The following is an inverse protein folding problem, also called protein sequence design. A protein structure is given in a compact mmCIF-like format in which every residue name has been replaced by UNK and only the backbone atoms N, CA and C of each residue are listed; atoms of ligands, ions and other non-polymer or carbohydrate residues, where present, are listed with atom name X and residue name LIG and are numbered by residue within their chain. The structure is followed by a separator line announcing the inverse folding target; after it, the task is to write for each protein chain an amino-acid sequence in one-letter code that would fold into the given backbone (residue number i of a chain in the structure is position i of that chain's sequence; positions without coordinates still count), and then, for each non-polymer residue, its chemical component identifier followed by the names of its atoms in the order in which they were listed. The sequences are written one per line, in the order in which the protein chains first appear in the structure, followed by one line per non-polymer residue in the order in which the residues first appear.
data_IF_151411921386
#
_entry.id   IF_151411921386
#
_cell.length_a   1.000
_cell.length_b   1.000
_cell.length_c   1.000
_cell.angle_alpha   90.00
_cell.angle_beta   90.00
_cell.angle_gamma   90.00
#
_symmetry.space_group_name_H-M   'P 1'
#
loop_
_entity.id
_entity.type
_entity.pdbx_description
1 polymer ?
#
# COMPACT_ATOMS: atom_id res chain seq x y z
N UNK A 1 22.51 -48.56 -16.45
CA UNK A 1 21.54 -47.53 -17.58
C UNK A 1 20.12 -47.62 -17.68
N UNK A 2 19.82 -47.73 -16.07
CA UNK A 2 18.26 -47.41 -15.95
C UNK A 2 17.76 -46.13 -15.25
N UNK A 3 19.08 -45.34 -14.70
CA UNK A 3 18.88 -43.93 -14.46
C UNK A 3 18.64 -42.55 -15.38
N UNK A 4 19.03 -42.96 -16.60
CA UNK A 4 19.12 -42.29 -18.01
C UNK A 4 17.60 -42.21 -18.25
N UNK A 5 16.81 -43.18 -18.15
CA UNK A 5 15.68 -43.25 -18.71
C UNK A 5 14.48 -42.35 -17.79
N UNK A 6 14.96 -42.00 -16.56
CA UNK A 6 14.21 -41.55 -15.73
C UNK A 6 14.41 -40.06 -15.70
N UNK A 7 15.69 -39.49 -16.06
CA UNK A 7 15.98 -38.45 -16.18
C UNK A 7 14.98 -37.50 -17.46
N UNK A 8 14.90 -38.35 -18.48
CA UNK A 8 14.30 -37.87 -19.93
C UNK A 8 12.94 -37.77 -19.98
N UNK A 9 12.59 -38.93 -19.30
CA UNK A 9 10.93 -38.68 -18.84
C UNK A 9 10.68 -37.14 -18.05
N UNK A 10 11.40 -36.55 -17.30
CA UNK A 10 11.33 -35.50 -16.46
C UNK A 10 11.29 -34.46 -17.17
N UNK A 11 12.47 -34.23 -18.47
CA UNK A 11 12.20 -33.44 -18.62
C UNK A 11 11.54 -32.98 -19.98
N UNK A 12 10.94 -33.80 -20.53
CA UNK A 12 10.21 -34.04 -21.69
C UNK A 12 8.58 -33.68 -20.87
N UNK A 13 8.31 -33.89 -19.60
CA UNK A 13 6.75 -33.47 -18.60
C UNK A 13 6.98 -31.60 -18.41
N UNK A 14 8.51 -31.50 -18.06
CA UNK A 14 8.56 -30.02 -18.06
C UNK A 14 8.48 -28.64 -19.42
N UNK A 15 8.74 -29.60 -20.30
CA UNK A 15 8.65 -28.61 -21.97
C UNK A 15 6.82 -28.93 -21.98
N UNK A 16 6.03 -29.77 -22.21
CA UNK A 16 4.58 -29.88 -22.20
C UNK A 16 3.96 -28.91 -21.14
N UNK A 17 4.70 -28.26 -20.38
CA UNK A 17 3.35 -27.88 -19.08
C UNK A 17 4.44 -26.03 -19.72
N UNK A 18 5.08 -25.72 -20.32
CA UNK A 18 5.57 -24.25 -21.06
C UNK A 18 4.46 -23.55 -22.10
N UNK A 19 3.46 -23.82 -22.24
CA UNK A 19 2.72 -23.90 -23.85
C UNK A 19 1.55 -23.43 -23.60
N UNK A 20 1.08 -22.79 -22.11
CA UNK A 20 -0.21 -22.50 -21.41
C UNK A 20 -0.36 -20.95 -21.21
N UNK A 21 -0.13 -19.88 -22.29
CA UNK A 21 0.27 -19.09 -21.19
C UNK A 21 0.55 -17.74 -22.25
N UNK A 22 -0.32 -17.47 -23.70
CA UNK A 22 -0.04 -17.28 -24.83
C UNK A 22 -1.87 -16.08 -25.05
N UNK A 23 -1.71 -14.73 -24.73
CA UNK A 23 -2.99 -13.99 -25.33
C UNK A 23 -3.90 -13.56 -23.90
N UNK A 24 -3.77 -12.95 -23.24
CA UNK A 24 -4.58 -11.81 -23.45
C UNK A 24 -4.05 -10.55 -22.72
N UNK A 25 -3.22 -9.65 -23.45
CA UNK A 25 -2.95 -8.54 -23.70
C UNK A 25 -3.56 -7.47 -25.07
N UNK A 26 -3.79 -6.79 -24.80
CA UNK A 26 -4.72 -5.90 -25.56
C UNK A 26 -6.33 -6.16 -25.14
N UNK A 27 -7.12 -5.10 -24.39
CA UNK A 27 -8.32 -4.58 -24.27
C UNK A 27 -8.55 -3.64 -23.70
N UNK A 28 -7.45 -2.56 -23.60
CA UNK A 28 -7.23 -1.65 -22.26
C UNK A 28 -7.44 0.10 -23.78
N UNK A 29 -7.42 -0.20 -24.42
CA UNK A 29 -7.56 1.22 -25.33
C UNK A 29 -9.47 1.66 -25.83
N UNK A 30 -9.52 2.91 -25.41
CA UNK A 30 -10.79 3.52 -25.61
C UNK A 30 -11.65 3.20 -24.26
N UNK A 31 -11.80 3.71 -23.34
CA UNK A 31 -12.48 4.89 -22.27
C UNK A 31 -12.35 6.16 -22.31
N UNK A 32 -12.72 6.72 -22.99
CA UNK A 32 -12.59 7.93 -22.34
C UNK A 32 -12.10 8.62 -20.77
N UNK A 33 -11.46 9.55 -20.75
CA UNK A 33 -10.73 9.97 -19.82
C UNK A 33 -11.53 10.50 -18.58
N UNK A 34 -11.82 10.01 -17.54
CA UNK A 34 -12.64 10.27 -16.08
C UNK A 34 -12.90 11.57 -16.16
N UNK A 35 -13.84 12.25 -15.80
CA UNK A 35 -14.32 13.58 -15.06
C UNK A 35 -13.77 13.97 -14.11
N UNK A 36 -13.00 14.64 -13.76
CA UNK A 36 -12.69 14.74 -12.23
C UNK A 36 -13.43 14.70 -10.89
N UNK A 37 -14.29 13.89 -10.85
CA UNK A 37 -14.76 13.51 -9.94
C UNK A 37 -13.98 12.71 -8.93
N UNK A 38 -13.66 14.07 -7.93
CA UNK A 38 -13.55 12.96 -6.55
C UNK A 38 -12.18 12.40 -6.05
N UNK A 39 -11.22 12.17 -5.66
CA UNK A 39 -10.40 11.51 -5.33
C UNK A 39 -10.65 10.89 -3.94
N UNK A 40 -11.48 9.96 -4.12
CA UNK A 40 -12.50 8.94 -3.36
C UNK A 40 -11.82 7.61 -3.38
N UNK A 41 -10.79 7.36 -2.42
CA UNK A 41 -10.29 5.95 -2.91
C UNK A 41 -8.60 6.00 -3.33
N UNK A 42 -7.65 6.50 -3.28
CA UNK A 42 -6.41 6.86 -3.59
C UNK A 42 -5.62 5.73 -2.94
N UNK A 43 -5.66 4.68 -3.22
CA UNK A 43 -4.53 3.58 -2.97
C UNK A 43 -3.53 3.96 -2.57
N UNK A 44 -3.24 3.51 -1.43
CA UNK A 44 -1.92 4.05 -0.40
C UNK A 44 -1.11 3.26 0.06
N UNK A 45 -0.67 2.46 -0.86
CA UNK A 45 0.33 1.29 -1.20
C UNK A 45 -0.03 -0.15 -1.12
N UNK A 46 0.61 -0.81 -1.82
CA UNK A 46 0.60 -2.31 -2.34
C UNK A 46 2.17 -2.97 -1.65
N UNK A 47 2.34 -3.87 -1.56
CA UNK A 47 3.20 -4.75 -1.01
C UNK A 47 3.42 -6.16 -0.76
N UNK A 48 3.74 -7.38 -1.13
CA UNK A 48 3.62 -8.49 -0.67
C UNK A 48 4.69 -9.33 -0.28
N UNK A 49 4.46 -10.68 0.54
CA UNK A 49 5.56 -11.04 0.56
C UNK A 49 5.43 -13.04 0.15
N UNK A 50 6.08 -13.71 -0.16
CA UNK A 50 5.92 -15.03 -0.73
C UNK A 50 4.17 -15.57 -0.67
N UNK A 51 3.57 -15.47 0.30
CA UNK A 51 2.19 -16.01 0.42
C UNK A 51 0.90 -15.08 0.61
N UNK A 52 1.06 -13.57 1.38
CA UNK A 52 -0.09 -12.53 0.76
C UNK A 52 0.93 -11.53 0.35
N UNK A 53 -0.62 -10.84 -0.40
CA UNK A 53 -0.30 -9.44 -0.80
C UNK A 53 -0.98 -8.57 0.54
N UNK A 54 -0.30 -7.61 0.45
CA UNK A 54 -1.33 -6.67 1.63
C UNK A 54 -1.37 -5.36 0.63
N UNK A 55 -2.68 -4.80 0.48
CA UNK A 55 -2.94 -3.22 0.04
C UNK A 55 -3.28 -2.85 1.63
N UNK A 56 -3.21 -1.55 1.32
CA UNK A 56 -3.63 -0.05 1.72
C UNK A 56 -4.45 0.64 1.48
N UNK A 57 -5.79 0.85 1.74
CA UNK A 57 -6.73 2.12 1.43
C UNK A 57 -7.88 1.79 2.05
N UNK A 58 -7.85 3.32 2.06
CA UNK A 58 -9.16 4.39 3.12
C UNK A 58 -8.57 4.16 3.88
N UNK A 59 -7.48 4.10 5.12
CA UNK A 59 -7.64 3.97 6.29
C UNK A 59 -7.82 2.67 7.02
N UNK A 60 -7.85 1.36 5.95
CA UNK A 60 -7.60 0.14 5.58
C UNK A 60 -6.31 -0.93 5.51
N UNK A 61 -6.12 -1.85 5.86
CA UNK A 61 -5.21 -3.02 5.47
C UNK A 61 -5.71 -4.14 5.03
N UNK A 62 -5.71 -4.17 3.93
CA UNK A 62 -6.42 -5.78 3.07
C UNK A 62 -5.43 -6.97 2.95
N UNK A 63 -5.43 -8.15 3.64
CA UNK A 63 -4.45 -8.94 3.32
C UNK A 63 -5.30 -10.22 2.02
N UNK A 64 -4.74 -10.20 1.21
CA UNK A 64 -5.03 -11.36 0.35
C UNK A 64 -3.90 -12.81 -0.50
N UNK A 65 -4.43 -13.93 -0.67
CA UNK A 65 -3.29 -14.42 -0.30
C UNK A 65 -3.29 -14.61 -2.25
N UNK A 66 -1.30 -14.53 -1.84
CA UNK A 66 -0.82 -14.25 -3.44
C UNK A 66 -1.27 -15.65 -4.54
N UNK A 67 -1.55 -16.67 -4.17
CA UNK A 67 -1.92 -17.62 -5.48
C UNK A 67 -3.82 -17.81 -6.02
N UNK A 68 -4.45 -17.51 -4.90
CA UNK A 68 -5.60 -16.56 -5.40
C UNK A 68 -6.73 -15.51 -5.27
N UNK A 69 -6.10 -14.27 -5.08
CA UNK A 69 -6.12 -13.23 -5.01
C UNK A 69 -7.25 -12.80 -4.06
N UNK A 70 -7.87 -14.12 -3.28
CA UNK A 70 -9.21 -14.32 -2.13
C UNK A 70 -8.38 -12.77 -0.88
N UNK A 71 -9.04 -12.05 -0.88
CA UNK A 71 -9.62 -11.41 0.17
C UNK A 71 -9.27 -11.93 2.08
N UNK A 72 -8.31 -12.28 2.57
CA UNK A 72 -8.53 -13.08 4.00
C UNK A 72 -8.63 -12.29 5.16
N UNK A 73 -8.35 -11.34 5.12
CA UNK A 73 -8.32 -10.39 6.27
C UNK A 73 -8.51 -8.80 6.23
N UNK A 74 -9.29 -7.78 6.50
CA UNK A 74 -9.10 -6.35 6.79
C UNK A 74 -9.40 -5.83 8.01
N UNK A 75 -8.06 -4.93 8.24
CA UNK A 75 -7.96 -4.17 9.76
C UNK A 75 -7.85 -2.67 9.32
N UNK A 76 -8.76 -2.24 10.33
CA UNK A 76 -8.76 -0.81 10.15
C UNK A 76 -7.28 -0.15 10.77
N UNK A 77 -6.49 0.58 10.15
CA UNK A 77 -5.46 1.74 10.75
C UNK A 77 -5.93 1.92 12.08
N UNK A 78 -5.34 2.27 13.33
CA UNK A 78 -5.86 3.23 14.28
C UNK A 78 -6.32 4.53 13.60
N UNK A 79 -7.38 5.25 14.33
CA UNK A 79 -7.47 6.60 14.11
C UNK A 79 -6.89 7.71 14.62
N UNK A 80 -6.26 8.37 13.87
CA UNK A 80 -5.32 9.67 14.52
C UNK A 80 -6.06 10.48 15.21
N UNK A 81 -5.96 10.58 16.68
CA UNK A 81 -6.53 11.94 16.85
C UNK A 81 -5.75 13.16 16.55
N UNK A 82 -6.33 14.12 15.82
CA UNK A 82 -6.38 15.41 15.32
C UNK A 82 -5.48 16.02 16.59
N UNK A 83 -4.63 16.46 16.54
CA UNK A 83 -3.70 17.51 16.99
C UNK A 83 -4.72 18.36 17.58
N UNK A 84 -5.26 18.36 19.38
CA UNK A 84 -6.16 19.00 19.79
C UNK A 84 -5.61 21.02 19.55
N UNK A 85 -6.82 21.47 18.73
CA UNK A 85 -5.53 23.12 18.90
C UNK A 85 -5.94 23.67 17.65
N UNK A 86 -7.06 23.04 16.65
CA UNK A 86 -7.05 24.68 15.41
C UNK A 86 -7.63 25.58 17.11
N UNK A 87 -7.31 26.82 16.65
CA UNK A 87 -7.52 28.31 17.09
C UNK A 87 -9.51 28.24 17.14
N UNK A 88 -10.44 28.63 18.02
CA UNK A 88 -11.52 29.31 17.37
C UNK A 88 -11.59 30.00 16.23
N UNK A 89 -12.32 29.78 15.17
CA UNK A 89 -12.66 30.63 13.59
C UNK A 89 -13.21 31.81 14.80
N UNK A 90 -12.11 32.03 14.52
CA UNK A 90 -12.85 34.29 14.73
C UNK A 90 -13.27 34.40 13.61
N UNK A 91 -14.29 34.66 13.48
CA UNK A 91 -15.25 34.98 12.52
C UNK A 91 -14.84 36.58 11.88
N UNK A 92 -13.20 37.20 11.80
CA UNK A 92 -13.16 37.90 11.17
C UNK A 92 -12.78 38.10 9.89
N UNK A 93 -13.86 39.05 9.11
CA UNK A 93 -13.41 39.37 7.50
C UNK A 93 -11.90 40.01 7.12
N UNK A 94 -11.23 39.43 6.68
CA UNK A 94 -10.34 40.00 6.36
C UNK A 94 -10.00 38.76 4.89
N UNK A 95 -9.74 39.38 3.98
CA UNK A 95 -9.45 38.53 2.61
C UNK A 95 -8.25 37.60 2.93
N UNK A 96 -8.76 36.63 3.29
CA UNK A 96 -7.74 35.63 3.50
C UNK A 96 -6.79 35.53 2.07
N UNK A 97 -5.57 35.21 2.02
CA UNK A 97 -4.83 34.94 0.73
C UNK A 97 -5.21 32.84 0.21
N UNK A 98 -5.51 32.65 -0.45
CA UNK A 98 -5.93 31.50 -1.29
C UNK A 98 -5.18 30.29 -0.59
N UNK A 99 -6.12 29.35 0.37
CA UNK A 99 -5.18 28.86 0.78
C UNK A 99 -4.54 27.38 0.36
N UNK A 100 -3.30 27.06 0.99
CA UNK A 100 -2.30 26.84 0.26
C UNK A 100 -2.83 25.25 -0.05
N UNK A 101 -3.15 23.91 -1.15
CA UNK A 101 -2.94 23.30 -1.48
C UNK A 101 -2.83 22.06 -0.30
N UNK A 102 -3.85 21.19 0.15
CA UNK A 102 -3.74 20.49 0.96
C UNK A 102 -1.66 19.96 0.28
N UNK A 103 -0.79 19.59 0.66
CA UNK A 103 0.33 18.51 0.09
C UNK A 103 -0.04 17.12 0.37
N UNK A 104 0.01 16.42 -0.57
CA UNK A 104 -0.39 14.82 -0.52
C UNK A 104 0.54 14.25 0.74
N UNK A 105 0.25 13.66 2.05
CA UNK A 105 0.43 13.16 2.83
C UNK A 105 1.24 11.90 2.51
N UNK A 106 2.67 11.95 2.54
CA UNK A 106 3.45 10.23 2.45
C UNK A 106 2.66 9.01 2.90
N UNK A 107 2.61 8.17 1.87
CA UNK A 107 2.04 6.91 2.62
C UNK A 107 2.89 6.18 1.81
N UNK A 108 3.31 4.73 2.41
CA UNK A 108 3.65 3.32 1.98
C UNK A 108 3.65 2.51 2.59
N UNK A 109 4.08 1.47 2.38
CA UNK A 109 3.66 0.14 2.76
C UNK A 109 4.83 -0.90 2.67
N UNK A 110 5.32 -1.70 3.40
CA UNK A 110 6.42 -2.34 3.10
C UNK A 110 6.68 -3.88 3.70
N UNK A 111 7.25 -5.27 3.56
CA UNK A 111 7.06 -6.49 4.27
C UNK A 111 8.71 -6.06 4.63
N UNK A 112 8.80 -6.83 5.56
CA UNK A 112 9.84 -7.43 6.12
C UNK A 112 10.38 -8.23 7.54
N UNK A 113 11.18 -9.28 8.04
CA UNK A 113 11.67 -9.58 9.29
C UNK A 113 10.25 -10.38 9.75
N UNK A 114 9.22 -10.68 9.01
CA UNK A 114 7.80 -11.69 9.57
C UNK A 114 6.98 -10.31 10.08
N UNK A 115 7.27 -8.93 9.82
CA UNK A 115 6.59 -7.45 10.04
C UNK A 115 5.75 -6.96 8.72
N UNK A 116 4.93 -6.67 8.69
CA UNK A 116 4.69 -5.26 7.88
C UNK A 116 4.46 -3.91 8.11
N UNK A 117 4.90 -3.01 8.06
CA UNK A 117 5.56 -1.62 7.96
C UNK A 117 4.16 -0.67 7.16
N UNK A 118 3.66 0.34 7.75
CA UNK A 118 2.27 0.76 7.22
C UNK A 118 2.92 2.63 7.67
N UNK A 119 3.30 3.07 6.58
CA UNK A 119 3.79 4.99 6.98
C UNK A 119 2.50 5.15 6.45
N UNK A 120 1.27 5.96 7.21
CA UNK A 120 0.48 7.36 7.67
C UNK A 120 0.51 7.98 7.88
N UNK A 121 0.79 9.25 7.05
CA UNK A 121 0.96 10.57 7.27
C UNK A 121 2.25 10.72 8.18
N UNK A 122 2.46 11.27 9.67
CA UNK A 122 3.69 11.33 10.08
C UNK A 122 3.78 9.99 10.84
N UNK A 123 3.23 8.97 11.04
CA UNK A 123 3.07 7.91 11.95
C UNK A 123 3.38 6.50 10.84
N UNK A 124 4.31 5.73 11.37
CA UNK A 124 4.88 4.57 10.72
C UNK A 124 4.20 3.36 11.90
N UNK A 125 3.37 2.73 11.58
CA UNK A 125 2.75 1.37 12.34
C UNK A 125 3.50 0.22 11.70
N UNK A 126 3.78 -0.92 13.12
CA UNK A 126 4.44 -1.96 12.60
C UNK A 126 3.36 -3.03 12.62
N UNK A 127 3.19 -4.09 12.16
CA UNK A 127 2.34 -5.40 12.38
C UNK A 127 3.02 -6.39 12.24
N UNK A 128 2.57 -7.34 12.91
CA UNK A 128 3.34 -8.78 13.36
C UNK A 128 2.46 -9.31 11.77
N UNK A 129 3.19 -10.22 10.91
CA UNK A 129 2.38 -10.88 9.92
C UNK A 129 2.70 -12.31 10.47
N UNK A 130 1.60 -13.36 9.99
CA UNK A 130 0.55 -12.92 9.06
C UNK A 130 -1.05 -12.20 9.87
N UNK A 131 -0.49 -12.03 11.36
CA UNK A 131 -2.10 -11.75 11.78
C UNK A 131 -2.33 -10.83 12.11
N UNK A 132 -1.33 -9.85 11.40
CA UNK A 132 -1.65 -8.33 11.03
C UNK A 132 -2.07 -8.08 12.82
N UNK A 133 -1.79 -8.31 13.53
CA UNK A 133 -1.69 -7.61 15.06
C UNK A 133 -0.79 -6.53 14.86
N UNK A 134 -0.86 -5.19 15.30
CA UNK A 134 -0.01 -4.34 15.52
C UNK A 134 0.75 -4.13 16.82
N UNK A 135 1.75 -4.03 16.66
CA UNK A 135 3.03 -4.40 17.62
C UNK A 135 3.80 -3.04 18.26
N UNK A 136 3.56 -1.67 17.57
CA UNK A 136 4.14 -0.44 17.72
C UNK A 136 3.86 0.71 16.69
N UNK A 137 3.71 1.90 17.10
CA UNK A 137 3.77 2.96 16.31
C UNK A 137 4.89 3.93 16.77
N UNK A 138 5.48 4.67 15.56
CA UNK A 138 6.30 5.51 15.83
C UNK A 138 6.21 6.75 15.15
N UNK A 139 6.26 7.91 15.56
CA UNK A 139 5.40 9.29 14.71
C UNK A 139 7.02 9.79 14.39
N UNK A 140 7.46 9.94 13.27
CA UNK A 140 8.25 10.83 12.41
C UNK A 140 8.70 11.92 12.89
N UNK A 141 9.82 12.39 13.88
CA UNK A 141 10.38 13.53 14.26
C UNK A 141 10.02 14.49 12.88
N UNK A 142 9.01 15.71 13.33
CA UNK A 142 9.08 17.23 12.40
C UNK A 142 10.50 17.54 12.14
N UNK A 143 11.38 17.18 10.65
CA UNK A 143 12.24 18.06 10.66
C UNK A 143 12.44 20.08 11.10
N UNK A 144 13.15 20.35 11.81
CA UNK A 144 13.66 21.38 12.62
C UNK A 144 14.25 22.27 11.11
N UNK A 145 14.23 23.13 10.47
CA UNK A 145 15.13 23.83 9.41
C UNK A 145 14.97 25.37 10.25
N UNK A 146 14.82 25.61 11.28
CA UNK A 146 15.23 27.10 11.71
C UNK A 146 16.89 27.40 11.95
N UNK A 147 17.75 26.50 11.27
CA UNK A 147 19.07 26.38 11.27
C UNK A 147 19.84 27.16 9.51
N UNK A 148 18.53 26.65 8.56
CA UNK A 148 18.93 26.10 6.93
C UNK A 148 19.37 28.27 6.08
N UNK A 149 20.01 29.21 7.39
CA UNK A 149 19.83 30.47 6.52
C UNK A 149 21.00 31.30 7.20
N UNK A 150 22.08 30.51 7.69
CA UNK A 150 23.27 30.85 7.99
C UNK A 150 24.11 30.68 7.31
#
# INVERSE_FOLDING_TARGET
MKRHKILIGLALGLILLSTIGLAVAQQFERMQPPSPMHRQGALTGICGDQEFLYVMASGKIMRYGTADLKLQKTIDLPERTPPGGGPPMGSDSGQMPPSSPPMPMPHGLWTGNGFLYVLAGPVIYKFRTPDLTLQTSVEIPRPDFSGAGK
#
